data_IF_640869587932
#
_entry.id   IF_640869587932
#
_cell.length_a   1.000
_cell.length_b   1.000
_cell.length_c   1.000
_cell.angle_alpha   90.00
_cell.angle_beta   90.00
_cell.angle_gamma   90.00
#
_symmetry.space_group_name_H-M   'P 1'
#
loop_
_entity.id
_entity.type
_entity.pdbx_description
1 polymer ?
#
# COMPACT_ATOMS: atom_id res chain seq x y z
N UNK A 1 -27.30 -19.87 72.50
CA UNK A 1 -25.83 -19.79 71.71
C UNK A 1 -25.99 -19.50 70.43
N UNK A 2 -26.87 -20.46 69.48
CA UNK A 2 -27.08 -20.60 68.16
C UNK A 2 -27.45 -19.31 67.25
N UNK A 3 -28.27 -18.41 68.01
CA UNK A 3 -28.82 -16.63 67.38
C UNK A 3 -27.48 -16.28 67.53
N UNK A 4 -26.89 -15.84 68.73
CA UNK A 4 -25.65 -15.08 68.04
C UNK A 4 -24.41 -15.39 67.30
N UNK A 5 -24.82 -17.07 67.20
CA UNK A 5 -23.17 -17.28 65.83
C UNK A 5 -24.42 -16.34 64.67
N UNK A 6 -25.14 -16.89 64.32
CA UNK A 6 -25.60 -16.49 63.05
C UNK A 6 -25.53 -15.00 62.77
N UNK A 7 -25.92 -13.93 63.49
CA UNK A 7 -25.84 -12.92 63.42
C UNK A 7 -24.68 -12.29 62.81
N UNK A 8 -23.41 -12.80 63.93
CA UNK A 8 -21.51 -13.07 63.55
C UNK A 8 -21.35 -13.22 62.10
N UNK A 9 -21.80 -14.28 61.42
CA UNK A 9 -21.79 -14.82 60.09
C UNK A 9 -22.39 -13.71 59.64
N UNK A 10 -23.52 -13.79 59.35
CA UNK A 10 -24.21 -12.69 58.24
C UNK A 10 -23.51 -11.24 58.26
N UNK A 11 -23.23 -10.45 59.60
CA UNK A 11 -21.82 -9.05 59.22
C UNK A 11 -20.97 -9.70 58.84
N UNK A 12 -20.06 -11.14 59.09
CA UNK A 12 -18.97 -11.03 58.12
C UNK A 12 -19.15 -11.57 56.82
N UNK A 13 -20.20 -11.55 56.18
CA UNK A 13 -20.45 -12.16 55.07
C UNK A 13 -20.88 -10.67 54.67
N UNK A 14 -21.56 -9.74 55.06
CA UNK A 14 -21.73 -8.13 54.51
C UNK A 14 -20.76 -7.39 54.24
N UNK A 15 -19.94 -7.55 55.40
CA UNK A 15 -18.43 -6.65 55.29
C UNK A 15 -17.88 -7.10 54.72
N UNK A 16 -17.50 -8.45 54.13
CA UNK A 16 -16.28 -9.24 52.69
C UNK A 16 -16.93 -8.82 51.38
N UNK A 17 -18.21 -8.62 51.37
CA UNK A 17 -19.13 -7.96 50.22
C UNK A 17 -19.21 -7.13 50.14
N UNK A 18 -19.15 -5.50 50.80
CA UNK A 18 -18.71 -4.12 50.74
C UNK A 18 -17.05 -4.46 50.18
N UNK A 19 -16.20 -5.12 51.14
CA UNK A 19 -15.15 -4.57 50.56
C UNK A 19 -14.04 -5.16 49.39
N UNK A 20 -15.20 -6.06 48.85
CA UNK A 20 -14.93 -6.81 47.27
C UNK A 20 -15.73 -6.00 46.65
N UNK A 21 -16.26 -4.73 46.59
CA UNK A 21 -17.54 -4.10 45.77
C UNK A 21 -17.00 -2.81 45.75
N UNK A 22 -15.86 -2.53 47.15
CA UNK A 22 -15.17 -0.93 46.41
C UNK A 22 -13.79 -1.60 46.45
N UNK A 23 -13.41 -2.90 46.35
CA UNK A 23 -11.81 -3.25 45.50
C UNK A 23 -12.15 -3.07 44.24
N UNK A 24 -13.00 -3.45 43.45
CA UNK A 24 -14.19 -2.97 42.11
C UNK A 24 -14.38 -2.26 41.52
N UNK A 25 -14.47 -1.34 42.11
CA UNK A 25 -14.75 0.06 42.09
C UNK A 25 -13.48 1.51 41.96
N UNK A 26 -12.30 0.70 42.57
CA UNK A 26 -11.49 1.45 43.06
C UNK A 26 -10.26 1.40 41.18
N UNK A 27 -10.37 0.20 40.81
CA UNK A 27 -9.50 -0.28 39.49
C UNK A 27 -9.76 0.98 38.39
N UNK A 28 -10.99 0.85 38.24
CA UNK A 28 -11.80 2.29 37.29
C UNK A 28 -11.44 3.60 37.06
N UNK A 29 -11.47 4.10 38.78
CA UNK A 29 -11.56 5.68 38.82
C UNK A 29 -9.78 6.18 38.30
N UNK A 30 -8.84 4.92 39.10
CA UNK A 30 -8.05 4.96 38.63
C UNK A 30 -7.07 5.37 37.56
N UNK A 31 -7.43 4.37 36.44
CA UNK A 31 -6.44 4.43 35.17
C UNK A 31 -7.36 6.35 34.50
N UNK A 32 -8.73 6.51 35.43
CA UNK A 32 -9.51 7.77 33.82
C UNK A 32 -8.53 8.92 34.95
N UNK A 33 -8.01 8.98 36.08
CA UNK A 33 -7.56 9.77 36.92
C UNK A 33 -6.31 10.28 36.12
N UNK A 34 -5.49 9.48 36.11
CA UNK A 34 -4.19 9.27 35.38
C UNK A 34 -4.48 9.73 34.13
N UNK A 35 -5.32 9.55 33.35
CA UNK A 35 -4.95 10.48 31.96
C UNK A 35 -6.01 11.50 32.22
N UNK A 36 -6.51 11.86 32.85
CA UNK A 36 -6.76 13.65 33.01
C UNK A 36 -5.56 14.24 33.66
N UNK A 37 -4.85 13.59 34.47
CA UNK A 37 -3.17 13.93 35.30
C UNK A 37 -2.44 14.30 33.44
N UNK A 38 -2.38 13.20 32.97
CA UNK A 38 -1.35 13.31 31.79
C UNK A 38 -2.14 14.36 30.51
N UNK A 39 -3.11 14.60 30.40
CA UNK A 39 -4.23 15.45 29.36
C UNK A 39 -3.57 17.15 29.86
N UNK A 40 -3.89 17.09 31.22
CA UNK A 40 -3.33 18.02 32.03
C UNK A 40 -2.17 18.77 31.69
N UNK A 41 -1.38 17.76 31.73
CA UNK A 41 0.23 17.97 31.45
C UNK A 41 0.44 18.43 30.36
N UNK A 42 -0.31 17.94 29.69
CA UNK A 42 0.04 18.26 28.22
C UNK A 42 -0.06 19.72 28.13
N UNK A 43 -1.53 20.29 28.13
CA UNK A 43 -2.22 21.21 28.26
C UNK A 43 -1.46 22.12 28.79
N UNK A 44 -0.87 22.50 29.75
CA UNK A 44 0.00 23.03 30.82
C UNK A 44 1.41 23.04 29.52
N UNK A 45 1.94 22.14 29.10
CA UNK A 45 3.02 22.31 28.53
C UNK A 45 2.97 23.08 27.46
N UNK A 46 1.79 22.43 26.46
CA UNK A 46 1.24 23.93 25.80
C UNK A 46 1.20 25.24 25.55
N UNK A 47 0.50 25.24 26.82
CA UNK A 47 0.17 26.62 27.26
C UNK A 47 2.04 27.57 27.50
N UNK A 48 2.62 26.81 28.14
CA UNK A 48 3.88 27.81 28.52
C UNK A 48 4.69 27.79 26.76
N UNK A 49 4.83 26.48 26.30
CA UNK A 49 5.71 26.90 24.89
C UNK A 49 4.96 28.29 24.08
N UNK A 50 3.23 28.36 24.50
CA UNK A 50 2.80 29.25 23.45
C UNK A 50 3.11 30.94 23.86
N UNK A 51 3.21 30.79 25.70
CA UNK A 51 3.65 32.18 26.16
C UNK A 51 5.48 32.46 25.97
N UNK A 52 6.12 31.10 25.97
CA UNK A 52 7.72 31.54 26.57
C UNK A 52 8.38 31.30 25.34
N UNK A 53 7.88 30.81 24.85
CA UNK A 53 8.83 30.50 23.03
C UNK A 53 9.27 31.70 22.75
N UNK A 54 11.02 31.47 22.56
CA UNK A 54 11.61 32.71 21.34
C UNK A 54 10.78 33.63 20.17
N UNK A 55 9.61 32.61 20.01
CA UNK A 55 9.43 33.46 18.37
C UNK A 55 7.65 32.78 18.39
N UNK A 56 6.96 33.35 17.59
CA UNK A 56 5.26 33.66 17.79
C UNK A 56 5.57 32.06 17.60
N UNK A 57 4.24 30.92 18.11
CA UNK A 57 3.94 29.74 17.52
C UNK A 57 3.01 29.39 17.13
N UNK A 58 2.49 28.80 15.95
CA UNK A 58 1.50 27.92 15.23
C UNK A 58 0.97 26.80 16.13
N UNK A 59 -0.13 26.97 16.95
CA UNK A 59 -1.37 26.42 17.73
C UNK A 59 -1.00 24.76 17.15
N UNK A 60 -1.41 25.19 15.26
CA UNK A 60 -1.81 24.18 14.44
C UNK A 60 -0.57 22.91 14.46
N UNK A 61 0.53 23.49 14.27
CA UNK A 61 1.87 22.88 14.04
C UNK A 61 2.21 22.31 15.55
N UNK A 62 2.00 22.80 16.61
CA UNK A 62 2.39 22.08 17.71
C UNK A 62 1.61 21.03 17.88
N UNK A 63 0.54 21.15 17.92
CA UNK A 63 -0.65 19.79 18.14
C UNK A 63 -0.67 18.73 17.20
N UNK A 64 0.01 18.85 15.48
CA UNK A 64 0.25 18.16 14.35
C UNK A 64 1.32 17.60 14.87
N UNK A 65 2.53 18.10 15.24
CA UNK A 65 3.98 17.35 15.68
C UNK A 65 3.69 16.53 17.13
N UNK A 66 2.63 16.88 18.29
CA UNK A 66 2.29 16.06 19.17
C UNK A 66 1.74 14.90 18.44
N UNK A 67 0.61 14.70 17.71
CA UNK A 67 0.32 13.66 17.10
C UNK A 67 1.08 12.78 16.28
N UNK A 68 1.92 13.78 15.44
CA UNK A 68 3.18 12.76 15.03
C UNK A 68 3.89 11.67 15.69
N UNK A 69 4.01 12.47 16.87
CA UNK A 69 4.97 12.25 18.12
C UNK A 69 4.17 10.93 18.77
N UNK A 70 3.18 11.00 19.04
CA UNK A 70 2.19 9.75 19.46
C UNK A 70 1.97 8.56 18.75
N UNK A 71 1.78 8.75 17.24
CA UNK A 71 1.38 7.75 16.97
C UNK A 71 2.89 6.89 16.22
N UNK A 72 3.99 7.74 16.11
CA UNK A 72 5.45 7.37 16.29
C UNK A 72 5.85 6.77 17.51
N UNK A 73 5.22 6.70 18.58
CA UNK A 73 5.60 5.59 19.78
C UNK A 73 4.87 4.85 19.96
N UNK A 74 4.02 3.93 18.87
CA UNK A 74 3.37 2.65 19.11
C UNK A 74 4.04 2.09 17.78
N UNK A 75 4.21 2.51 16.74
CA UNK A 75 5.11 1.95 15.89
C UNK A 75 5.34 2.34 14.78
N UNK A 76 6.37 1.74 13.64
CA UNK A 76 6.36 2.62 11.93
C UNK A 76 5.75 2.37 10.87
N UNK A 77 4.37 2.02 11.38
CA UNK A 77 3.25 2.08 10.29
C UNK A 77 2.25 3.20 10.94
N UNK A 78 1.86 3.31 12.20
CA UNK A 78 1.07 4.23 12.48
C UNK A 78 1.61 5.49 12.54
N UNK A 79 0.13 6.46 11.79
CA UNK A 79 0.72 7.51 11.40
C UNK A 79 -0.22 8.77 11.83
N UNK A 80 0.02 9.89 11.96
CA UNK A 80 -0.60 11.08 11.40
C UNK A 80 -0.85 11.61 10.61
N UNK A 81 -2.09 11.54 9.97
CA UNK A 81 -1.97 12.34 8.55
C UNK A 81 -2.67 13.80 8.66
N UNK A 82 -2.52 15.20 7.97
CA UNK A 82 -2.50 16.04 7.72
C UNK A 82 -3.54 15.90 6.86
N UNK A 83 -4.07 17.04 5.96
CA UNK A 83 -4.78 17.08 5.16
C UNK A 83 -4.23 16.45 3.40
N UNK A 84 -2.78 17.25 3.22
CA UNK A 84 -2.21 16.95 2.24
C UNK A 84 -1.80 15.45 1.86
N UNK A 85 -0.98 14.65 3.55
CA UNK A 85 -0.57 13.70 3.43
C UNK A 85 -2.22 12.15 3.30
N UNK A 86 -3.29 13.13 3.72
CA UNK A 86 -4.21 11.95 3.20
C UNK A 86 -4.97 12.02 2.01
N UNK A 87 -4.53 12.86 1.64
CA UNK A 87 -5.13 13.12 0.24
C UNK A 87 -4.40 12.34 -1.06
N UNK A 88 -3.19 11.88 -0.53
CA UNK A 88 -1.88 11.73 -1.12
C UNK A 88 -2.28 9.95 -0.76
N UNK A 89 -2.79 9.60 0.23
CA UNK A 89 -2.93 8.40 0.42
C UNK A 89 -4.47 7.86 0.08
N UNK A 90 -5.34 8.56 -0.13
CA UNK A 90 -5.96 8.25 -1.40
C UNK A 90 -5.77 8.31 -2.79
N UNK A 91 -5.37 9.61 -3.35
CA UNK A 91 -5.06 8.94 -4.46
C UNK A 91 -3.87 7.69 -4.46
N UNK A 92 -3.12 7.66 -4.03
CA UNK A 92 -2.43 6.41 -3.87
C UNK A 92 -3.57 4.92 -4.31
N UNK A 93 -4.72 4.94 -3.11
CA UNK A 93 -5.09 4.02 -2.77
C UNK A 93 -6.43 4.07 -4.03
N UNK A 94 -6.73 5.06 -4.66
CA UNK A 94 -7.48 5.16 -5.62
C UNK A 94 -6.64 4.81 -7.22
N UNK A 95 -5.34 4.80 -7.22
CA UNK A 95 -4.69 4.96 -8.37
C UNK A 95 -5.29 6.14 -9.29
N UNK A 96 -6.32 7.34 -9.24
CA UNK A 96 -6.01 8.24 -9.93
C UNK A 96 -6.19 9.57 -8.93
N UNK A 97 -5.41 10.38 -9.69
CA UNK A 97 -5.57 12.09 -9.59
C UNK A 97 -5.87 13.10 -10.43
N UNK A 98 -6.07 13.85 -10.15
CA UNK A 98 -6.46 15.20 -11.20
C UNK A 98 -4.42 16.10 -11.19
N UNK A 99 -4.59 16.02 -12.62
CA UNK A 99 -3.23 16.31 -12.61
C UNK A 99 -2.86 16.31 -14.46
N UNK A 100 -1.27 16.55 -15.21
CA UNK A 100 -1.25 16.97 -16.38
C UNK A 100 -0.61 15.41 -16.74
N UNK A 101 -0.08 14.44 -15.79
CA UNK A 101 -0.07 13.10 -16.36
C UNK A 101 1.62 13.32 -16.85
N UNK A 102 2.88 13.50 -16.08
CA UNK A 102 4.13 13.76 -16.71
C UNK A 102 4.55 13.03 -15.06
N UNK A 103 5.93 12.04 -15.51
CA UNK A 103 6.83 11.86 -14.45
C UNK A 103 8.29 12.89 -14.91
N UNK A 104 8.41 13.22 -13.69
CA UNK A 104 9.07 14.50 -13.85
C UNK A 104 10.33 14.09 -12.51
N UNK A 105 11.53 15.18 -12.77
CA UNK A 105 12.80 14.93 -12.03
C UNK A 105 13.32 16.13 -12.02
N UNK A 106 14.73 16.44 -10.84
CA UNK A 106 15.22 17.56 -10.72
C UNK A 106 16.60 16.63 -11.67
N UNK A 107 16.97 17.41 -12.70
CA UNK A 107 18.96 16.65 -13.65
C UNK A 107 19.24 18.17 -13.70
N UNK A 108 20.49 18.21 -13.19
CA UNK A 108 21.28 19.21 -13.56
C UNK A 108 20.67 20.84 -12.62
N UNK A 109 19.93 20.47 -11.49
CA UNK A 109 19.45 21.26 -10.63
C UNK A 109 18.02 21.75 -11.46
N UNK A 110 17.75 21.46 -12.20
CA UNK A 110 16.29 21.66 -13.29
C UNK A 110 14.84 20.58 -13.47
N UNK A 111 14.07 20.94 -13.06
CA UNK A 111 13.06 20.22 -13.24
C UNK A 111 12.91 19.93 -14.29
N UNK A 112 12.89 18.25 -14.93
CA UNK A 112 12.87 17.91 -16.28
C UNK A 112 12.30 16.69 -16.13
N UNK A 113 11.50 16.63 -17.18
CA UNK A 113 9.98 15.40 -17.87
C UNK A 113 11.59 13.91 -18.01
N UNK A 114 10.91 13.10 -17.11
CA UNK A 114 10.95 11.76 -17.70
C UNK A 114 10.14 11.24 -18.82
N UNK A 115 9.28 11.19 -18.98
CA UNK A 115 8.01 10.62 -19.53
C UNK A 115 7.26 11.53 -19.59
N UNK A 116 6.57 11.85 -20.50
CA UNK A 116 4.76 12.33 -20.54
C UNK A 116 3.78 10.75 -20.83
N UNK A 117 3.10 10.42 -19.43
CA UNK A 117 2.41 8.81 -19.92
C UNK A 117 1.41 9.05 -21.04
N UNK A 118 1.60 8.17 -21.76
CA UNK A 118 0.28 7.95 -22.86
C UNK A 118 -0.77 8.47 -22.69
N UNK A 119 -1.56 8.70 -23.33
CA UNK A 119 -3.03 9.03 -23.29
C UNK A 119 -3.57 10.46 -22.25
N UNK A 120 -2.61 10.87 -21.16
CA UNK A 120 -2.87 12.22 -20.81
C UNK A 120 -2.87 13.13 -21.38
N UNK A 121 -3.23 14.40 -20.52
CA UNK A 121 -3.27 15.81 -21.10
C UNK A 121 -1.92 16.48 -21.20
N UNK A 122 -0.70 15.77 -20.70
CA UNK A 122 0.28 16.06 -21.21
C UNK A 122 0.95 15.57 -22.82
N UNK A 123 0.76 14.58 -22.58
CA UNK A 123 0.86 13.72 -24.04
C UNK A 123 0.26 14.36 -25.33
N UNK A 124 -0.61 14.44 -24.52
CA UNK A 124 -1.67 15.30 -26.17
C UNK A 124 -1.28 16.49 -26.38
N UNK A 125 -0.73 17.34 -25.36
CA UNK A 125 -0.15 19.00 -25.90
C UNK A 125 0.92 18.76 -26.03
N UNK A 126 1.70 17.66 -26.66
CA UNK A 126 3.07 17.11 -27.43
C UNK A 126 4.51 17.80 -26.31
N UNK A 127 4.15 17.65 -25.26
CA UNK A 127 5.29 17.75 -23.99
C UNK A 127 6.15 16.20 -24.24
N UNK A 128 7.41 16.53 -24.49
CA UNK A 128 8.44 15.12 -24.81
C UNK A 128 9.14 15.19 -23.55
N UNK A 129 9.74 14.19 -23.44
CA UNK A 129 11.23 13.94 -22.76
C UNK A 129 11.87 14.41 -22.91
N UNK A 130 12.83 14.81 -21.74
CA UNK A 130 13.86 15.75 -21.41
C UNK A 130 13.68 17.29 -21.67
N UNK A 131 12.33 17.57 -22.03
CA UNK A 131 12.18 18.95 -21.43
C UNK A 131 12.25 19.24 -20.52
N UNK A 132 12.50 20.53 -20.24
CA UNK A 132 13.08 21.31 -18.99
C UNK A 132 11.50 21.98 -18.26
N UNK A 133 10.98 21.83 -17.25
CA UNK A 133 9.86 22.84 -17.29
C UNK A 133 10.39 24.09 -16.17
N UNK A 134 10.78 25.49 -16.71
CA UNK A 134 10.76 26.44 -16.65
C UNK A 134 9.94 26.97 -15.34
N UNK A 135 8.90 27.03 -15.93
CA UNK A 135 7.92 27.59 -14.84
C UNK A 135 6.52 26.79 -15.04
N UNK A 136 5.66 26.97 -13.65
CA UNK A 136 4.52 26.52 -13.08
C UNK A 136 3.76 27.41 -13.30
N UNK A 137 2.59 28.05 -13.83
CA UNK A 137 2.01 29.02 -13.83
C UNK A 137 2.94 30.45 -13.66
N UNK A 138 3.33 30.80 -14.24
CA UNK A 138 4.25 31.96 -14.56
C UNK A 138 4.92 31.86 -13.28
N UNK A 139 5.42 30.97 -11.92
CA UNK A 139 6.65 31.05 -11.02
C UNK A 139 7.60 30.39 -11.53
N UNK A 140 8.87 30.84 -11.17
CA UNK A 140 10.03 30.24 -11.98
C UNK A 140 10.23 28.83 -10.98
N UNK A 141 10.40 27.60 -11.43
CA UNK A 141 11.17 26.21 -11.01
C UNK A 141 12.14 26.16 -10.35
N UNK A 142 13.56 26.83 -11.01
CA UNK A 142 14.75 26.78 -10.41
C UNK A 142 15.12 26.34 -9.14
N UNK A 143 14.18 26.89 -7.89
CA UNK A 143 14.45 26.54 -6.92
C UNK A 143 13.08 25.37 -6.17
N UNK A 144 12.31 25.26 -6.92
CA UNK A 144 11.29 24.93 -6.26
C UNK A 144 11.59 22.97 -5.85
N UNK A 145 11.45 22.46 -4.68
CA UNK A 145 11.53 20.93 -5.13
C UNK A 145 10.71 20.30 -5.83
N UNK A 146 10.88 18.93 -5.64
CA UNK A 146 10.20 17.88 -6.57
C UNK A 146 8.35 17.99 -6.30
N UNK A 147 8.32 17.94 -4.55
CA UNK A 147 7.06 17.79 -4.34
C UNK A 147 5.81 19.27 -4.44
N UNK A 148 6.72 20.39 -4.32
CA UNK A 148 6.24 21.58 -4.45
C UNK A 148 5.78 21.66 -6.17
N UNK A 149 6.79 21.34 -7.01
CA UNK A 149 6.36 21.54 -8.30
C UNK A 149 4.93 20.49 -8.83
N UNK A 150 5.21 19.10 -8.12
CA UNK A 150 4.13 17.81 -8.15
C UNK A 150 2.83 18.86 -7.55
N UNK A 151 2.99 19.44 -6.65
CA UNK A 151 1.56 19.90 -5.95
C UNK A 151 1.07 21.18 -7.11
N UNK A 152 1.88 22.14 -7.50
CA UNK A 152 1.29 22.72 -8.36
C UNK A 152 0.48 22.42 -9.87
N UNK A 153 1.17 21.35 -10.19
CA UNK A 153 1.17 20.60 -11.43
C UNK A 153 -0.19 19.15 -11.44
N UNK A 154 -0.61 19.14 -9.51
CA UNK A 154 -2.31 18.55 -9.36
C UNK A 154 -2.77 19.35 -9.03
N UNK A 155 -4.38 18.99 -9.41
CA UNK A 155 -5.19 19.43 -8.79
C UNK A 155 -6.66 19.16 -9.48
N UNK A 156 -7.61 19.51 -9.89
CA UNK A 156 -8.87 19.58 -10.17
C UNK A 156 -9.03 19.14 -11.48
N UNK A 157 -9.46 18.32 -11.85
CA UNK A 157 -9.59 17.77 -13.32
C UNK A 157 -10.45 19.03 -13.93
N UNK A 158 -10.23 19.59 -15.20
CA UNK A 158 -10.77 20.73 -15.89
C UNK A 158 -10.96 21.97 -15.84
N UNK A 159 -9.55 22.25 -14.35
CA UNK A 159 -8.93 23.54 -14.53
C UNK A 159 -7.11 23.61 -15.73
N UNK A 160 -6.57 24.88 -15.80
CA UNK A 160 -5.73 24.82 -16.53
C UNK A 160 -4.61 25.01 -15.87
N UNK A 161 -3.15 24.56 -16.43
CA UNK A 161 -1.58 24.59 -15.97
C UNK A 161 -1.27 25.23 -16.75
N UNK A 162 -0.74 26.19 -16.71
CA UNK A 162 0.23 27.12 -18.00
C UNK A 162 1.99 26.22 -17.53
N UNK A 163 2.28 25.71 -18.50
CA UNK A 163 3.89 25.60 -18.38
C UNK A 163 5.13 25.92 -19.47
N UNK A 164 5.87 26.54 -18.94
CA UNK A 164 6.97 27.18 -19.64
C UNK A 164 7.84 26.00 -19.77
N UNK A 165 8.31 25.72 -21.26
CA UNK A 165 9.17 24.74 -21.24
C UNK A 165 10.20 25.29 -22.19
N UNK A 166 11.84 25.02 -21.70
CA UNK A 166 12.86 25.16 -22.88
C UNK A 166 12.92 22.96 -23.22
N UNK A 167 12.63 23.58 -24.44
CA UNK A 167 13.01 22.06 -25.35
C UNK A 167 14.91 22.43 -25.96
N UNK A 168 15.65 21.44 -25.01
CA UNK A 168 16.96 21.52 -25.69
C UNK A 168 17.17 20.92 -27.42
N UNK A 169 16.52 20.19 -27.24
CA UNK A 169 16.50 20.17 -29.34
C UNK A 169 15.97 21.25 -29.84
N UNK A 170 15.36 22.00 -29.98
CA UNK A 170 15.18 23.22 -30.47
C UNK A 170 15.60 24.68 -30.10
N UNK A 171 16.14 24.04 -29.01
CA UNK A 171 16.79 25.62 -28.51
C UNK A 171 16.09 26.72 -28.38
N UNK A 172 14.43 26.43 -28.02
CA UNK A 172 13.29 27.46 -28.37
C UNK A 172 12.50 27.03 -26.24
N UNK A 173 12.26 28.56 -25.86
CA UNK A 173 10.94 28.21 -25.03
C UNK A 173 9.40 28.17 -25.94
N UNK A 174 8.85 27.22 -25.26
CA UNK A 174 7.57 27.49 -25.37
C UNK A 174 6.93 27.17 -24.48
N UNK A 175 5.50 27.80 -24.50
CA UNK A 175 4.15 28.17 -23.70
C UNK A 175 3.32 27.00 -23.74
N UNK A 176 2.62 26.13 -22.73
CA UNK A 176 1.56 25.04 -23.25
C UNK A 176 0.55 25.57 -21.99
N UNK A 177 -0.72 25.87 -22.14
CA UNK A 177 -1.39 25.77 -21.67
C UNK A 177 -2.45 24.31 -21.73
N UNK A 178 -2.04 24.10 -20.42
CA UNK A 178 -2.88 22.32 -20.16
C UNK A 178 -3.52 22.18 -19.33
N UNK A 179 -5.09 21.76 -19.67
CA UNK A 179 -6.31 21.47 -18.95
C UNK A 179 -6.10 19.91 -17.56
N UNK A 180 -5.77 19.85 -16.69
CA UNK A 180 -5.91 18.96 -16.03
C UNK A 180 -6.48 17.64 -16.27
N UNK A 181 -6.75 16.92 -16.23
CA UNK A 181 -6.92 15.44 -16.76
C UNK A 181 -7.44 14.49 -15.30
N UNK A 182 -7.72 13.54 -15.83
CA UNK A 182 -7.95 12.09 -14.74
C UNK A 182 -6.96 11.52 -15.11
N UNK A 183 -5.65 11.38 -14.00
CA UNK A 183 -4.59 10.62 -14.70
C UNK A 183 -4.71 9.10 -13.59
N UNK A 184 -5.04 8.08 -14.81
CA UNK A 184 -4.48 6.29 -13.66
C UNK A 184 -3.80 6.10 -13.97
N UNK A 185 -2.92 5.41 -12.80
CA UNK A 185 -1.74 4.93 -12.33
C UNK A 185 -1.78 3.67 -12.68
N UNK A 186 -1.49 3.04 -13.78
CA UNK A 186 -1.26 1.88 -13.76
C UNK A 186 -0.84 0.66 -12.72
N UNK A 187 -1.73 -0.25 -12.76
CA UNK A 187 -1.63 -1.41 -11.89
C UNK A 187 -1.18 -2.35 -12.14
N UNK A 188 -1.62 -2.63 -13.01
CA UNK A 188 -0.31 -3.53 -14.09
C UNK A 188 0.77 -3.22 -15.35
N UNK A 189 1.64 -3.32 -14.80
CA UNK A 189 2.75 -2.97 -15.24
C UNK A 189 2.94 -3.39 -16.95
N UNK A 190 3.08 -4.55 -16.61
CA UNK A 190 3.00 -5.58 -18.46
C UNK A 190 2.49 -6.64 -18.21
N UNK A 191 1.55 -6.75 -19.08
CA UNK A 191 0.54 -8.04 -20.14
C UNK A 191 0.98 -8.28 -21.33
N UNK A 192 1.69 -9.61 -21.27
CA UNK A 192 2.03 -10.44 -22.76
C UNK A 192 2.20 -11.52 -22.28
N UNK A 193 1.99 -12.55 -23.53
CA UNK A 193 2.86 -13.49 -24.26
C UNK A 193 4.24 -13.77 -24.00
N UNK A 194 4.59 -14.64 -23.84
CA UNK A 194 6.83 -14.64 -23.54
C UNK A 194 6.43 -15.79 -24.79
N UNK A 195 7.50 -15.81 -25.42
CA UNK A 195 7.79 -16.81 -27.04
C UNK A 195 7.41 -18.16 -26.71
N UNK A 196 7.32 -18.95 -25.23
CA UNK A 196 7.13 -19.80 -25.25
C UNK A 196 5.45 -20.50 -24.82
N UNK A 197 4.69 -19.18 -25.39
CA UNK A 197 3.31 -19.26 -24.89
C UNK A 197 2.11 -19.16 -23.65
N UNK A 198 3.95 -18.74 -23.11
CA UNK A 198 3.25 -18.53 -21.02
C UNK A 198 2.58 -16.97 -21.37
N UNK A 199 1.42 -17.27 -20.54
CA UNK A 199 1.71 -15.54 -20.30
C UNK A 199 1.47 -15.01 -19.11
N UNK A 200 2.33 -13.85 -18.93
CA UNK A 200 3.49 -13.06 -18.19
C UNK A 200 2.28 -12.06 -17.90
N UNK A 201 2.01 -11.17 -16.82
CA UNK A 201 1.99 -10.18 -15.79
C UNK A 201 2.06 -9.97 -14.53
N UNK A 202 2.74 -8.69 -14.80
CA UNK A 202 3.07 -7.50 -13.81
C UNK A 202 2.44 -6.86 -12.83
N UNK A 203 1.72 -7.38 -11.49
CA UNK A 203 1.17 -6.56 -10.85
C UNK A 203 1.89 -5.39 -9.97
N UNK A 204 1.96 -4.39 -9.96
CA UNK A 204 2.71 -3.88 -9.36
C UNK A 204 1.94 -2.95 -7.82
N UNK A 205 0.69 -3.17 -8.14
CA UNK A 205 0.27 -2.57 -6.61
C UNK A 205 -1.55 -3.19 -6.22
N UNK A 206 -2.10 -3.05 -5.15
CA UNK A 206 -3.43 -3.56 -5.12
C UNK A 206 -4.24 -2.34 -5.44
N UNK A 207 -4.91 -1.88 -5.38
CA UNK A 207 -5.76 -0.56 -5.81
C UNK A 207 -7.05 -0.90 -6.32
N UNK A 208 -7.92 0.20 -5.87
CA UNK A 208 -9.56 -0.08 -6.28
C UNK A 208 -10.07 -1.04 -7.57
N UNK A 209 -9.51 -0.40 -8.81
CA UNK A 209 -9.40 -1.14 -9.95
C UNK A 209 -8.84 -2.38 -10.37
N UNK A 210 -7.89 -2.93 -9.48
CA UNK A 210 -6.76 -3.58 -9.71
C UNK A 210 -7.74 -5.22 -10.62
N UNK A 211 -8.92 -5.44 -9.29
CA UNK A 211 -9.82 -6.85 -10.18
C UNK A 211 -9.84 -6.33 -11.56
N UNK A 212 -10.37 -5.50 -11.80
CA UNK A 212 -11.20 -5.01 -13.35
C UNK A 212 -9.68 -5.23 -14.39
N UNK A 213 -8.53 -4.19 -13.88
CA UNK A 213 -7.65 -4.36 -15.24
C UNK A 213 -7.02 -5.77 -14.84
N UNK A 214 -6.90 -6.68 -13.94
CA UNK A 214 -6.64 -7.67 -14.32
C UNK A 214 -7.20 -8.95 -14.92
N UNK A 215 -8.80 -8.65 -14.58
CA UNK A 215 -9.66 -9.42 -15.66
C UNK A 215 -9.27 -8.75 -17.46
N UNK A 216 -9.35 -7.34 -17.48
CA UNK A 216 -9.06 -7.04 -18.95
C UNK A 216 -8.03 -7.60 -19.55
N UNK A 217 -6.78 -8.10 -18.53
CA UNK A 217 -5.40 -8.33 -18.95
C UNK A 217 -5.55 -9.83 -19.03
N UNK A 218 -5.97 -10.46 -18.00
CA UNK A 218 -6.21 -12.28 -18.77
C UNK A 218 -7.22 -12.61 -19.31
N UNK A 219 -8.34 -11.48 -19.93
CA UNK A 219 -9.09 -11.99 -21.37
C UNK A 219 -8.46 -11.13 -22.43
N UNK A 220 -7.22 -10.73 -22.34
CA UNK A 220 -6.73 -10.64 -23.96
C UNK A 220 -5.66 -11.51 -23.81
N UNK A 221 -5.20 -12.22 -23.12
CA UNK A 221 -3.94 -13.11 -23.21
C UNK A 221 -4.80 -14.27 -23.50
N UNK A 222 -5.80 -14.38 -22.50
CA UNK A 222 -6.45 -15.80 -22.75
C UNK A 222 -7.02 -16.03 -24.41
N UNK A 223 -7.18 -14.87 -25.34
CA UNK A 223 -7.01 -15.49 -26.78
C UNK A 223 -6.36 -15.66 -27.27
N UNK A 224 -4.90 -16.11 -27.04
CA UNK A 224 -4.17 -16.63 -27.28
C UNK A 224 -3.29 -17.82 -27.01
N UNK A 225 -4.74 -18.40 -26.06
CA UNK A 225 -4.57 -19.72 -25.38
C UNK A 225 -3.20 -20.22 -24.52
N UNK A 226 -3.11 -19.13 -23.56
CA UNK A 226 -1.80 -19.73 -22.82
C UNK A 226 -1.32 -20.75 -22.45
N UNK A 227 -0.25 -21.35 -22.32
CA UNK A 227 -0.47 -22.92 -21.59
C UNK A 227 -0.35 -22.75 -20.27
N UNK A 228 0.30 -21.42 -19.90
CA UNK A 228 0.77 -21.07 -18.49
C UNK A 228 0.59 -19.82 -18.00
N UNK A 229 0.32 -19.47 -16.79
CA UNK A 229 0.93 -17.99 -16.26
C UNK A 229 1.97 -17.80 -15.32
N UNK A 230 2.56 -16.48 -15.54
CA UNK A 230 3.81 -15.96 -14.51
C UNK A 230 2.90 -15.05 -13.68
N UNK A 231 2.39 -14.73 -12.80
CA UNK A 231 2.18 -13.38 -12.08
C UNK A 231 3.14 -12.69 -11.10
N UNK A 232 3.79 -11.89 -11.56
CA UNK A 232 5.10 -11.34 -11.18
C UNK A 232 4.42 -10.73 -10.17
N UNK A 233 5.00 -10.22 -8.87
CA UNK A 233 4.70 -9.46 -7.50
C UNK A 233 5.80 -8.47 -7.04
N UNK A 234 6.91 -9.15 -7.62
CA UNK A 234 8.22 -8.71 -7.17
C UNK A 234 8.55 -6.92 -7.04
N UNK A 235 8.82 -6.46 -6.14
CA UNK A 235 8.74 -5.00 -6.10
C UNK A 235 7.23 -4.46 -5.67
N UNK A 236 5.80 -5.35 -5.24
CA UNK A 236 4.60 -4.72 -4.93
C UNK A 236 4.75 -4.52 -3.71
N UNK A 237 4.66 -3.62 -2.85
CA UNK A 237 4.67 -3.32 -1.50
C UNK A 237 2.80 -3.46 -1.33
N UNK A 238 1.91 -4.36 -2.15
CA UNK A 238 0.89 -4.52 -1.25
C UNK A 238 -0.80 -3.32 -1.55
N UNK A 239 -1.24 -3.02 -0.88
CA UNK A 239 -1.96 -2.03 -1.25
C UNK A 239 -3.89 -2.18 -0.34
N UNK A 240 -4.51 -2.55 -1.05
CA UNK A 240 -5.64 -2.33 0.04
C UNK A 240 -6.38 -4.54 -0.09
N UNK A 241 -6.38 -4.08 1.22
CA UNK A 241 -6.21 -6.30 1.57
C UNK A 241 -7.79 -6.88 0.73
N UNK A 242 -8.83 -5.70 1.11
CA UNK A 242 -9.92 -6.45 0.24
C UNK A 242 -9.48 -7.13 -1.28
N UNK A 243 -8.86 -5.82 -2.30
CA UNK A 243 -8.58 -6.06 -3.42
C UNK A 243 -7.40 -7.42 -3.66
N UNK A 244 -6.32 -8.00 -2.42
CA UNK A 244 -5.48 -8.49 -2.41
C UNK A 244 -6.47 -10.15 -2.48
N UNK A 245 -7.45 -9.79 -1.45
CA UNK A 245 -8.53 -11.22 -1.42
C UNK A 245 -9.57 -11.35 -2.38
N UNK A 246 -9.93 -10.34 -3.10
CA UNK A 246 -10.79 -10.77 -4.60
C UNK A 246 -9.72 -11.13 -5.82
N UNK A 247 -8.67 -10.53 -5.69
CA UNK A 247 -7.25 -10.79 -6.98
C UNK A 247 -6.92 -12.32 -6.49
N UNK A 248 -6.52 -12.92 -5.31
CA UNK A 248 -6.81 -14.25 -4.84
C UNK A 248 -7.51 -15.12 -5.22
N UNK A 249 -8.77 -14.71 -4.80
CA UNK A 249 -9.79 -15.70 -5.41
C UNK A 249 -10.34 -15.73 -6.68
N UNK A 250 -9.65 -14.99 -7.63
CA UNK A 250 -9.80 -15.43 -9.09
C UNK A 250 -9.05 -16.26 -9.60
N UNK A 251 -7.85 -17.18 -8.61
CA UNK A 251 -7.00 -18.36 -8.55
C UNK A 251 -7.28 -19.45 -7.62
N UNK A 252 -8.56 -18.96 -6.75
CA UNK A 252 -8.75 -20.34 -5.97
C UNK A 252 -10.63 -20.40 -5.97
N UNK A 253 -10.82 -21.49 -5.65
CA UNK A 253 -12.15 -22.19 -5.37
C UNK A 253 -12.72 -21.24 -4.90
N UNK A 254 -14.36 -20.60 -4.63
CA UNK A 254 -15.16 -19.40 -3.98
C UNK A 254 -15.17 -20.43 -2.77
N UNK A 255 -15.31 -19.84 -1.43
CA UNK A 255 -15.80 -19.90 -0.25
C UNK A 255 -13.91 -20.56 0.83
N UNK A 256 -12.59 -20.63 0.21
CA UNK A 256 -12.13 -20.60 0.65
C UNK A 256 -11.15 -19.36 1.23
N UNK A 257 -10.46 -19.65 2.74
CA UNK A 257 -10.53 -18.59 3.57
C UNK A 257 -8.59 -18.00 2.65
N UNK A 258 -8.95 -17.04 2.79
CA UNK A 258 -7.56 -16.26 2.06
C UNK A 258 -7.22 -15.86 2.73
N UNK A 259 -7.02 -15.02 4.07
CA UNK A 259 -6.70 -14.45 5.16
C UNK A 259 -7.80 -13.89 6.05
N UNK A 260 -6.76 -14.45 7.61
CA UNK A 260 -8.12 -13.96 8.72
C UNK A 260 -7.03 -12.94 9.53
N UNK A 261 -7.41 -12.00 10.41
CA UNK A 261 -6.97 -10.92 11.55
C UNK A 261 -7.10 -11.12 12.47
N UNK A 262 -6.39 -10.86 13.75
CA UNK A 262 -6.96 -11.02 15.03
C UNK A 262 -6.02 -9.31 15.39
N UNK A 263 -6.65 -8.91 16.37
CA UNK A 263 -6.54 -7.36 16.72
C UNK A 263 -7.23 -7.51 18.40
N UNK A 264 -7.02 -6.99 19.14
CA UNK A 264 -7.44 -6.44 20.59
C UNK A 264 -8.92 -6.33 20.97
N UNK A 265 -9.61 -5.83 20.20
CA UNK A 265 -10.92 -6.09 20.12
C UNK A 265 -11.70 -6.90 18.97
N UNK A 266 -12.73 -7.49 19.76
CA UNK A 266 -13.46 -8.49 18.87
C UNK A 266 -14.05 -7.91 17.27
N UNK A 267 -14.43 -6.81 17.04
CA UNK A 267 -14.50 -6.61 15.66
C UNK A 267 -13.20 -6.62 14.66
N UNK A 268 -12.12 -6.81 15.01
CA UNK A 268 -10.50 -6.60 14.59
C UNK A 268 -10.33 -8.47 14.01
N UNK A 269 -11.48 -8.81 14.82
CA UNK A 269 -10.81 -10.63 14.41
C UNK A 269 -11.98 -10.90 13.06
N UNK A 270 -11.56 -10.73 11.89
CA UNK A 270 -11.89 -10.70 10.80
C UNK A 270 -11.65 -11.83 9.45
N UNK A 271 -12.60 -12.87 9.27
CA UNK A 271 -11.66 -13.57 8.15
C UNK A 271 -12.15 -13.14 7.06
N UNK A 272 -11.53 -13.67 5.85
CA UNK A 272 -11.52 -13.29 4.78
C UNK A 272 -11.48 -14.71 3.57
N UNK A 273 -12.93 -14.63 2.87
CA UNK A 273 -12.84 -15.75 1.93
C UNK A 273 -12.97 -15.50 0.34
N UNK A 274 -12.21 -16.21 -0.62
CA UNK A 274 -12.40 -16.01 -2.43
C UNK A 274 -14.15 -16.16 -1.93
N UNK A 275 -14.44 -14.97 -3.17
CA UNK A 275 -15.78 -15.00 -3.67
C UNK A 275 -15.93 -15.42 -5.36
N UNK A 276 -14.96 -15.26 -5.98
CA UNK A 276 -14.77 -15.63 -7.37
C UNK A 276 -16.03 -16.75 -7.81
N UNK A 277 -17.17 -16.44 -8.85
CA UNK A 277 -18.41 -17.71 -9.25
C UNK A 277 -17.34 -18.58 -9.96
N UNK A 278 -16.46 -17.96 -10.54
CA UNK A 278 -15.74 -18.96 -11.37
C UNK A 278 -14.27 -18.84 -11.22
N UNK A 279 -13.13 -19.32 -10.44
CA UNK A 279 -11.65 -19.36 -10.72
C UNK A 279 -11.28 -19.57 -12.69
N UNK A 280 -10.19 -18.36 -12.44
CA UNK A 280 -10.00 -18.09 -13.80
C UNK A 280 -8.48 -19.04 -13.99
N UNK A 281 -8.72 -19.79 -15.18
CA UNK A 281 -7.20 -21.12 -15.50
C UNK A 281 -6.94 -22.20 -14.72
N UNK A 282 -7.21 -23.05 -14.90
CA UNK A 282 -6.90 -24.31 -14.48
C UNK A 282 -5.60 -24.65 -15.34
N UNK A 283 -4.81 -23.35 -15.86
CA UNK A 283 -3.25 -23.26 -15.92
C UNK A 283 -2.33 -23.84 -14.95
N UNK A 284 -1.06 -24.48 -15.49
CA UNK A 284 -0.31 -24.37 -14.24
C UNK A 284 -0.06 -22.82 -14.03
N UNK A 285 0.88 -22.21 -13.01
CA UNK A 285 1.00 -21.22 -12.22
C UNK A 285 1.82 -20.92 -11.43
N UNK A 286 3.61 -19.99 -11.56
CA UNK A 286 4.02 -19.12 -11.01
C UNK A 286 3.40 -18.02 -10.45
N UNK A 287 4.55 -17.39 -8.97
CA UNK A 287 4.08 -16.47 -8.93
C UNK A 287 5.53 -16.29 -8.38
N UNK A 288 6.05 -14.83 -8.46
CA UNK A 288 7.30 -14.32 -8.47
C UNK A 288 7.51 -12.88 -7.26
N UNK A 289 8.07 -13.43 -6.31
CA UNK A 289 8.92 -12.56 -5.46
C UNK A 289 9.82 -12.38 -4.88
N UNK A 290 9.93 -11.28 -4.30
CA UNK A 290 11.50 -10.44 -3.67
C UNK A 290 11.08 -9.83 -2.11
N UNK A 291 12.00 -9.24 -2.23
CA UNK A 291 11.74 -8.78 -0.67
C UNK A 291 11.55 -7.20 -0.57
N UNK A 292 10.74 -7.04 -1.93
CA UNK A 292 10.15 -5.73 -2.31
C UNK A 292 8.57 -6.22 -2.35
N UNK A 293 8.65 -7.33 -2.29
CA UNK A 293 6.63 -8.29 -2.00
C UNK A 293 6.14 -7.74 -0.81
N UNK A 294 5.75 -7.04 -0.30
CA UNK A 294 5.38 -7.14 0.83
C UNK A 294 3.22 -7.02 0.97
N UNK A 295 3.00 -7.00 2.61
CA UNK A 295 1.23 -6.88 2.31
C UNK A 295 0.19 -7.66 1.41
N UNK A 296 -0.42 -7.32 1.10
CA UNK A 296 -1.57 -7.56 0.16
C UNK A 296 -0.51 -8.81 -1.08
N UNK A 297 0.50 -8.69 -1.57
CA UNK A 297 1.33 -9.68 -1.74
C UNK A 297 1.54 -10.39 -1.50
N UNK A 298 1.96 -10.42 -0.04
CA UNK A 298 2.36 -11.52 0.84
C UNK A 298 0.91 -12.56 1.11
N UNK A 299 -0.41 -11.95 1.09
CA UNK A 299 -1.45 -12.34 1.31
C UNK A 299 -1.39 -13.31 0.24
N UNK A 300 -1.51 -12.50 -0.94
CA UNK A 300 -1.98 -13.82 -2.79
C UNK A 300 -0.68 -14.67 -2.50
N UNK A 301 0.15 -14.39 -2.43
CA UNK A 301 1.29 -15.68 -2.72
C UNK A 301 1.24 -16.86 -1.44
N UNK A 302 0.90 -16.08 0.31
CA UNK A 302 0.70 -17.09 0.76
C UNK A 302 -0.50 -18.28 0.55
N UNK A 303 -2.14 -17.70 0.51
CA UNK A 303 -3.03 -18.10 -0.18
C UNK A 303 -2.35 -19.00 -1.37
N UNK A 304 -1.96 -18.64 -2.41
CA UNK A 304 -1.73 -19.87 -3.58
C UNK A 304 -0.89 -20.70 -3.14
N UNK A 305 0.06 -20.72 -2.52
CA UNK A 305 1.08 -21.79 -1.78
C UNK A 305 0.50 -22.50 -1.21
N UNK A 306 -0.24 -22.54 0.21
CA UNK A 306 -0.68 -22.88 0.85
C UNK A 306 -2.13 -23.64 -0.20
N UNK A 307 -2.97 -23.16 -0.81
CA UNK A 307 -3.64 -24.18 -1.90
C UNK A 307 -3.31 -25.00 -2.67
N UNK A 308 -2.03 -25.07 -3.38
CA UNK A 308 -0.80 -25.99 -3.82
C UNK A 308 -1.27 -25.06 -5.59
N UNK A 309 -1.66 -23.89 -5.58
CA UNK A 309 -2.59 -23.16 -6.72
C UNK A 309 -0.81 -22.78 -7.41
N UNK A 310 -0.11 -22.40 -7.56
CA UNK A 310 0.56 -21.86 -7.62
C UNK A 310 2.22 -22.41 -7.31
N UNK A 311 3.26 -22.37 -7.65
CA UNK A 311 4.46 -22.26 -7.30
C UNK A 311 5.35 -20.84 -6.77
N UNK A 312 5.36 -20.94 -5.62
CA UNK A 312 6.33 -19.10 -5.85
C UNK A 312 7.66 -19.60 -5.66
N UNK A 313 8.24 -18.76 -6.77
CA UNK A 313 9.24 -18.67 -6.86
C UNK A 313 10.11 -17.37 -7.00
N UNK A 314 10.90 -17.45 -6.21
CA UNK A 314 12.08 -16.04 -5.66
C UNK A 314 12.74 -15.98 -4.48
N UNK A 315 12.92 -15.19 -3.55
CA UNK A 315 13.45 -14.64 -3.00
C UNK A 315 12.75 -14.13 -1.37
N UNK A 316 12.58 -14.32 -0.13
CA UNK A 316 11.85 -14.77 1.06
C UNK A 316 10.93 -12.70 0.83
N UNK A 317 10.19 -12.69 0.83
CA UNK A 317 9.47 -11.46 1.27
C UNK A 317 9.74 -10.83 2.29
N UNK A 318 8.77 -9.14 2.34
CA UNK A 318 9.49 -8.28 2.97
C UNK A 318 9.10 -8.66 4.31
N UNK A 319 7.35 -9.44 4.97
CA UNK A 319 7.00 -10.03 5.76
C UNK A 319 6.22 -8.41 7.20
N UNK A 320 5.34 -8.16 5.91
CA UNK A 320 4.46 -6.95 6.31
C UNK A 320 3.13 -7.64 6.78
N UNK A 321 3.12 -7.74 8.03
CA UNK A 321 1.61 -8.92 8.77
C UNK A 321 0.82 -7.70 9.46
N UNK A 322 0.84 -6.56 9.44
CA UNK A 322 0.13 -5.32 10.50
C UNK A 322 -0.86 -5.12 9.36
N UNK A 323 -1.97 -4.41 9.78
CA UNK A 323 -3.67 -4.06 9.45
C UNK A 323 -3.28 -2.74 9.67
N UNK A 324 -3.25 -2.06 9.00
CA UNK A 324 -3.40 -0.37 9.56
C UNK A 324 -5.41 -0.13 9.02
N UNK A 325 -5.78 0.76 9.93
CA UNK A 325 -7.05 1.44 9.21
C UNK A 325 -6.74 2.51 9.75
N UNK A 326 -7.39 3.41 8.65
CA UNK A 326 -7.55 4.70 8.03
C UNK A 326 -8.91 5.59 8.86
N UNK A 327 -8.85 6.37 10.02
CA UNK A 327 -9.72 6.87 10.70
C UNK A 327 -9.80 7.85 9.93
N UNK A 328 -10.67 8.79 9.67
CA UNK A 328 -10.72 10.16 9.39
C UNK A 328 -10.94 10.94 10.35
N UNK A 329 -10.45 12.26 10.69
CA UNK A 329 -10.44 13.42 12.05
C UNK A 329 -11.17 14.62 10.80
N UNK A 330 -11.29 15.94 11.45
CA UNK A 330 -11.67 16.57 11.14
C UNK A 330 -10.64 17.66 10.71
N UNK A 331 -10.77 19.00 10.10
CA UNK A 331 -10.04 19.72 9.08
C UNK A 331 -9.34 18.67 7.84
N UNK A 332 -10.24 17.68 7.99
CA UNK A 332 -9.73 17.02 6.35
C UNK A 332 -8.45 15.97 6.72
N UNK A 333 -7.85 16.06 8.37
CA UNK A 333 -7.28 14.78 8.53
C UNK A 333 -7.54 13.67 8.99
N UNK A 334 -6.53 12.40 9.38
CA UNK A 334 -7.02 11.56 9.62
C UNK A 334 -5.52 10.71 10.16
N UNK A 335 -5.84 9.31 11.27
CA UNK A 335 -5.15 8.97 11.52
C UNK A 335 -5.08 7.18 10.59
N UNK A 336 -3.89 6.69 10.40
CA UNK A 336 -3.38 5.91 9.91
C UNK A 336 -2.99 4.84 11.24
N UNK A 337 -3.64 3.94 11.73
CA UNK A 337 -2.87 3.12 12.97
C UNK A 337 -3.29 1.39 12.87
N UNK A 338 -2.70 1.13 13.27
CA UNK A 338 -2.32 -0.32 13.11
C UNK A 338 -3.33 -1.45 14.61
N UNK A 339 -4.28 -2.01 13.74
CA UNK A 339 -5.47 -2.31 14.64
C UNK A 339 -5.41 -3.96 14.87
N UNK A 340 -4.74 -4.50 13.72
CA UNK A 340 -4.59 -6.25 13.75
C UNK A 340 -3.53 -6.36 13.24
N UNK A 341 -3.39 -8.10 13.24
CA UNK A 341 -2.55 -8.90 12.60
C UNK A 341 -2.90 -9.39 11.80
N UNK A 342 -2.32 -9.96 10.12
CA UNK A 342 -2.85 -11.20 9.35
C UNK A 342 -1.96 -12.30 9.59
N UNK A 343 -3.08 -13.46 9.20
CA UNK A 343 -2.25 -14.82 9.26
C UNK A 343 -2.74 -15.36 8.10
N UNK A 344 -2.16 -16.20 7.59
CA UNK A 344 -2.50 -17.14 6.34
C UNK A 344 -3.46 -18.19 6.95
N UNK A 345 -3.80 -19.14 6.04
CA UNK A 345 -4.98 -20.21 6.05
C UNK A 345 -4.57 -21.32 6.91
N UNK A 346 -3.41 -21.45 7.10
CA UNK A 346 -2.72 -22.68 8.16
C UNK A 346 -2.68 -22.00 9.35
N UNK A 347 -2.57 -20.81 9.51
CA UNK A 347 -2.58 -19.56 10.94
C UNK A 347 -0.90 -19.25 11.02
N UNK A 348 0.01 -19.23 10.10
CA UNK A 348 1.11 -18.59 10.06
C UNK A 348 0.64 -17.09 10.37
N UNK A 349 1.71 -16.51 10.93
CA UNK A 349 1.79 -15.11 10.75
C UNK A 349 2.98 -14.62 10.18
N UNK A 350 2.30 -13.46 9.33
CA UNK A 350 3.57 -12.95 8.17
C UNK A 350 4.26 -11.71 9.15
N UNK A 351 4.04 -11.48 9.71
CA UNK A 351 4.78 -10.12 10.86
C UNK A 351 5.90 -10.74 10.80
N UNK A 352 7.15 -9.64 10.23
CA UNK A 352 8.95 -10.14 10.78
C UNK A 352 9.34 -11.21 9.95
N UNK A 353 8.33 -12.05 9.56
CA UNK A 353 8.57 -13.46 8.88
C UNK A 353 8.86 -13.65 7.20
N UNK A 354 7.76 -13.05 6.67
CA UNK A 354 7.61 -13.06 5.50
C UNK A 354 6.90 -14.17 4.95
N UNK A 355 6.94 -14.32 3.63
CA UNK A 355 6.80 -15.86 2.77
C UNK A 355 7.92 -16.14 2.13
N UNK A 356 8.19 -17.63 2.67
CA UNK A 356 9.37 -18.09 1.67
C UNK A 356 9.13 -18.96 0.82
N UNK A 357 9.65 -18.83 -0.58
CA UNK A 357 9.91 -18.99 -1.44
C UNK A 357 9.66 -20.84 -1.65
N UNK A 358 8.84 -21.69 -2.82
CA UNK A 358 8.79 -22.93 -2.91
C UNK A 358 10.18 -22.83 -3.43
N UNK A 359 10.52 -22.12 -4.17
CA UNK A 359 11.99 -22.13 -5.60
C UNK A 359 12.61 -20.77 -5.01
N UNK A 360 13.87 -20.96 -4.11
CA UNK A 360 14.52 -19.73 -4.10
C UNK A 360 15.75 -19.67 -5.45
N UNK A 361 15.31 -18.15 -6.05
CA UNK A 361 16.14 -17.48 -6.58
C UNK A 361 17.28 -16.14 -6.41
N UNK A 362 18.26 -16.91 -5.95
CA UNK A 362 19.20 -15.44 -5.93
C UNK A 362 19.81 -14.31 -6.78
N UNK A 363 19.45 -13.40 -6.13
CA UNK A 363 19.75 -12.07 -7.08
C UNK A 363 21.02 -11.63 -7.02
N UNK A 364 21.99 -11.34 -8.08
CA UNK A 364 23.13 -11.16 -8.06
C UNK A 364 22.86 -9.55 -8.31
N UNK A 365 23.61 -8.54 -7.04
CA UNK A 365 23.22 -7.70 -6.84
C UNK A 365 23.71 -6.61 -8.23
N UNK A 366 24.61 -6.92 -9.21
CA UNK A 366 24.79 -6.85 -10.35
C UNK A 366 23.51 -6.90 -11.84
N UNK A 367 22.35 -7.24 -11.39
CA UNK A 367 21.49 -8.01 -12.21
C UNK A 367 19.98 -6.65 -12.26
N UNK A 368 20.39 -5.55 -11.26
CA UNK A 368 19.62 -4.10 -11.51
C UNK A 368 19.67 -3.79 -13.21
N UNK A 369 19.38 -3.98 -13.61
CA UNK A 369 18.79 -4.12 -15.62
C UNK A 369 18.32 -2.89 -15.31
N UNK A 370 18.65 -1.53 -15.33
CA UNK A 370 18.20 -0.07 -16.30
C UNK A 370 16.48 -0.38 -16.71
N UNK A 371 15.82 -0.33 -16.24
CA UNK A 371 14.39 -0.35 -16.80
C UNK A 371 14.09 0.81 -17.29
N UNK A 372 14.71 0.86 -18.67
CA UNK A 372 15.05 2.11 -19.05
C UNK A 372 15.66 2.57 -20.74
N UNK A 373 16.14 1.43 -21.19
CA UNK A 373 16.51 1.60 -22.69
C UNK A 373 16.53 0.44 -23.48
N UNK A 374 16.92 -0.58 -23.34
CA UNK A 374 16.62 -1.82 -24.08
C UNK A 374 14.80 -2.18 -23.41
N UNK A 375 14.00 -2.76 -24.39
CA UNK A 375 12.86 -3.76 -24.21
C UNK A 375 12.69 -4.27 -23.61
N UNK A 376 11.66 -5.21 -23.01
CA UNK A 376 11.42 -6.05 -22.12
C UNK A 376 11.96 -7.46 -23.09
N UNK A 377 13.16 -7.61 -22.12
CA UNK A 377 13.94 -8.67 -22.56
C UNK A 377 14.41 -10.12 -21.21
N UNK A 378 13.13 -10.71 -21.17
CA UNK A 378 12.86 -11.54 -20.09
C UNK A 378 14.09 -12.53 -19.95
N UNK A 379 14.68 -12.96 -21.08
CA UNK A 379 15.44 -14.02 -20.89
C UNK A 379 16.60 -13.69 -20.33
N UNK A 380 16.93 -12.23 -19.68
CA UNK A 380 18.12 -12.06 -18.57
C UNK A 380 18.02 -11.80 -17.51
N UNK A 381 16.51 -12.26 -17.08
CA UNK A 381 15.49 -12.13 -15.83
C UNK A 381 15.62 -13.25 -15.65
N UNK A 382 16.72 -14.09 -14.20
CA UNK A 382 16.94 -15.40 -13.80
C UNK A 382 15.16 -15.80 -13.13
N UNK A 383 14.54 -14.91 -12.44
CA UNK A 383 12.89 -15.07 -12.21
C UNK A 383 12.43 -15.71 -13.55
N UNK A 384 12.05 -15.34 -14.20
CA UNK A 384 11.28 -15.01 -14.94
C UNK A 384 11.66 -16.53 -15.85
N UNK A 385 13.08 -16.80 -16.05
CA UNK A 385 13.57 -17.50 -16.61
C UNK A 385 13.56 -19.13 -16.26
N UNK A 386 14.20 -19.04 -14.56
CA UNK A 386 13.39 -20.11 -13.70
C UNK A 386 12.05 -20.41 -13.69
N UNK A 387 10.92 -19.73 -14.01
CA UNK A 387 9.55 -20.24 -13.99
C UNK A 387 9.05 -20.43 -15.11
N UNK A 388 9.85 -20.26 -16.04
CA UNK A 388 9.62 -20.90 -17.68
C UNK A 388 9.92 -21.94 -17.78
N UNK A 389 11.25 -21.94 -17.36
CA UNK A 389 11.32 -23.11 -17.17
C UNK A 389 10.61 -24.43 -16.65
N UNK A 390 10.47 -24.05 -15.04
CA UNK A 390 9.54 -24.91 -14.66
C UNK A 390 8.51 -25.11 -15.46
N UNK A 391 7.57 -23.70 -15.63
CA UNK A 391 6.42 -24.24 -16.07
C UNK A 391 6.60 -25.13 -17.27
N UNK A 392 7.05 -25.14 -18.47
CA UNK A 392 7.44 -25.71 -19.82
C UNK A 392 7.62 -27.58 -19.26
N UNK A 393 8.07 -27.76 -17.75
CA UNK A 393 8.54 -29.22 -17.46
C UNK A 393 6.93 -30.05 -17.26
N UNK A 394 6.39 -28.76 -16.51
CA UNK A 394 5.03 -29.18 -16.19
C UNK A 394 4.24 -29.38 -17.26
N UNK A 395 3.86 -28.76 -18.28
CA UNK A 395 3.15 -29.00 -19.26
C UNK A 395 3.87 -29.99 -20.31
N UNK A 396 5.06 -30.44 -20.44
CA UNK A 396 5.34 -31.32 -20.90
C UNK A 396 4.69 -32.66 -19.98
N UNK A 397 4.92 -32.90 -18.59
CA UNK A 397 4.23 -34.23 -18.23
C UNK A 397 2.90 -33.94 -18.32
N UNK A 398 2.54 -32.87 -18.24
CA UNK A 398 1.24 -33.17 -18.84
C UNK A 398 0.22 -33.49 -20.06
N UNK A 399 0.83 -33.24 -20.94
CA UNK A 399 0.63 -33.73 -22.20
C UNK A 399 0.50 -35.48 -22.56
N UNK A 400 1.48 -35.86 -21.79
CA UNK A 400 1.77 -37.10 -21.78
C UNK A 400 1.24 -37.87 -20.48
#
# INVERSE_FOLDING_TARGET
MRKKFFIALVFSALGLFIFVSIGLCGRGKNKKDELYRRVSLFSDALSVIQSDYVEETNPKDLIYGALKGMLASLDVHSQFMDEETYNELKVETKGKFGGLGIEITIKDGLLTVITPIEDTPAWRAGIKPLDRIVKINNEITRDMTLTEAVKRMRGKPGEAVNLTILRESDKKMMDFKIVRGVIQIRDIKESRILENGIAYIKLVQFREDTLKNLNLALNSLSKEKPMALILDLRNNPGGLLDMSVEVTGKFIPSGKLVVYTRGRREEQNCEYFSSAKRPILSLPMAVLINEGSASGSEILAAALQYYKRAIIIGSKSFGKGSVQVVIPLDEGTALKLTTSKYFTPDGKEINGKGVIPDIVVEEDKKDVGEDGKEGFKYQKDKYIMRAVDLLNALNFYRRN
#
